data_IF_034857398638
#
_entry.id   IF_034857398638
#
_cell.length_a   1.000
_cell.length_b   1.000
_cell.length_c   1.000
_cell.angle_alpha   90.00
_cell.angle_beta   90.00
_cell.angle_gamma   90.00
#
_symmetry.space_group_name_H-M   'P 1'
#
loop_
_entity.id
_entity.type
_entity.pdbx_description
1 polymer ?
#
# COMPACT_ATOMS: atom_id res chain seq x y z
N UNK A 1 -2.37 -19.48 2.85
CA UNK A 1 -2.11 -17.87 2.57
C UNK A 1 -1.99 -17.06 1.42
N UNK A 2 -2.43 -16.35 0.67
CA UNK A 2 -2.18 -15.39 -0.28
C UNK A 2 -0.76 -14.38 0.21
N UNK A 3 0.39 -14.44 -0.60
CA UNK A 3 1.24 -13.81 0.10
C UNK A 3 0.91 -12.29 -0.29
N UNK A 4 0.97 -11.54 0.56
CA UNK A 4 0.74 -10.13 0.96
C UNK A 4 -0.68 -10.03 1.53
N UNK A 5 -1.29 -10.77 2.53
CA UNK A 5 -2.37 -10.67 2.98
C UNK A 5 -2.50 -10.76 4.22
N UNK A 6 -2.62 -9.20 5.27
CA UNK A 6 -2.67 -9.49 6.17
C UNK A 6 -2.99 -10.47 7.25
N UNK A 7 -2.86 -11.04 8.29
CA UNK A 7 -3.48 -11.73 9.49
C UNK A 7 -4.30 -11.27 10.16
N UNK A 8 -4.26 -9.70 10.02
CA UNK A 8 -5.91 -9.32 10.67
C UNK A 8 -6.60 -8.15 9.87
N UNK A 9 -7.18 -8.67 8.85
CA UNK A 9 -7.84 -8.36 7.78
C UNK A 9 -8.98 -7.04 8.28
N UNK A 10 -9.52 -6.95 9.21
CA UNK A 10 -9.99 -6.17 9.57
C UNK A 10 -9.90 -5.02 10.65
N UNK A 11 -8.47 -5.03 10.63
CA UNK A 11 -7.58 -3.51 11.26
C UNK A 11 -7.39 -3.07 9.77
N UNK A 12 -7.42 -3.42 8.74
CA UNK A 12 -7.29 -2.89 7.40
C UNK A 12 -8.26 -2.17 6.42
N UNK A 13 -8.11 -1.60 5.56
CA UNK A 13 -9.27 -1.20 4.46
C UNK A 13 -8.73 -1.67 3.24
N UNK A 14 -9.27 -3.34 2.31
CA UNK A 14 -8.68 -3.45 1.35
C UNK A 14 -9.32 -2.62 0.28
N UNK A 15 -8.32 -2.00 -0.75
CA UNK A 15 -8.54 -1.14 -1.91
C UNK A 15 -8.01 -2.12 -3.13
N UNK A 16 -8.89 -2.59 -3.99
CA UNK A 16 -8.90 -2.97 -5.50
C UNK A 16 -8.80 -2.14 -6.28
N UNK A 17 -7.05 -2.32 -6.81
CA UNK A 17 -7.04 -1.36 -8.07
C UNK A 17 -6.49 -2.19 -9.03
N UNK A 18 -7.36 -2.33 -10.20
CA UNK A 18 -6.53 -3.33 -11.30
C UNK A 18 -7.11 -4.74 -10.73
N UNK A 19 -5.62 -5.14 -11.16
CA UNK A 19 -5.79 -7.07 -10.59
C UNK A 19 -4.98 -7.31 -8.98
N UNK A 20 -4.85 -5.68 -8.69
CA UNK A 20 -3.98 -5.62 -7.32
C UNK A 20 -4.81 -5.27 -5.87
N UNK A 21 -4.80 -6.51 -4.43
CA UNK A 21 -5.09 -5.99 -3.39
C UNK A 21 -4.78 -5.29 -2.20
N UNK A 22 -4.68 -4.06 -2.47
CA UNK A 22 -4.08 -3.57 -1.28
C UNK A 22 -4.92 -3.20 -0.10
N UNK A 23 -3.84 -3.55 0.60
CA UNK A 23 -4.44 -3.21 2.34
C UNK A 23 -4.29 -2.59 3.12
N UNK A 24 -4.83 -0.73 3.23
CA UNK A 24 -4.04 -0.33 4.08
C UNK A 24 -4.88 -0.16 5.15
N UNK A 25 -3.91 -0.02 6.26
CA UNK A 25 -3.94 -0.26 7.79
C UNK A 25 -4.79 1.18 7.98
N UNK A 26 -6.28 0.86 8.73
CA UNK A 26 -7.32 2.00 9.37
C UNK A 26 -6.56 2.69 10.30
N UNK A 27 -6.79 4.00 9.92
CA UNK A 27 -6.57 5.12 11.27
C UNK A 27 -4.66 5.40 10.06
N UNK A 28 -4.60 5.29 8.98
CA UNK A 28 -3.34 6.22 8.22
C UNK A 28 -4.18 7.12 7.67
N UNK A 29 -3.38 8.25 8.22
CA UNK A 29 -3.76 9.81 7.55
C UNK A 29 -3.05 10.07 6.42
N UNK A 30 -3.58 10.25 5.00
CA UNK A 30 -2.75 10.52 4.00
C UNK A 30 -2.65 12.15 3.96
N UNK A 31 -1.64 12.89 3.57
CA UNK A 31 -1.46 14.62 3.11
C UNK A 31 -2.34 15.04 2.70
N UNK A 32 -2.45 14.07 1.46
CA UNK A 32 -3.67 15.11 0.49
C UNK A 32 -4.62 13.79 0.69
N UNK A 33 -5.43 13.31 1.31
CA UNK A 33 -5.96 11.86 1.15
C UNK A 33 -5.66 11.18 0.27
N UNK A 34 -4.82 10.84 -0.67
CA UNK A 34 -4.02 10.16 -1.70
C UNK A 34 -2.68 9.74 -0.95
N UNK A 35 -3.01 8.14 -1.43
CA UNK A 35 -1.57 7.51 -1.43
C UNK A 35 -0.95 6.87 -2.53
N UNK A 36 0.10 7.48 -3.22
CA UNK A 36 0.47 6.97 -4.40
C UNK A 36 1.51 5.33 -4.24
N UNK A 37 1.28 4.52 -4.77
CA UNK A 37 1.86 3.35 -4.50
C UNK A 37 2.78 3.43 -6.15
N UNK A 38 4.17 3.23 -6.19
CA UNK A 38 5.00 2.97 -7.12
C UNK A 38 5.85 2.10 -7.33
N UNK A 39 6.33 1.37 -8.24
CA UNK A 39 7.22 0.68 -8.68
C UNK A 39 8.79 0.84 -8.79
N UNK A 40 9.35 1.55 -8.06
CA UNK A 40 10.79 2.29 -9.21
C UNK A 40 11.95 1.02 -9.09
N UNK A 41 12.47 1.44 -10.04
CA UNK A 41 14.26 0.62 -10.61
C UNK A 41 15.24 1.69 -10.26
N UNK A 42 16.11 1.36 -9.29
CA UNK A 42 17.11 2.72 -8.84
C UNK A 42 18.49 1.51 -9.41
N UNK A 43 19.38 1.70 -10.56
CA UNK A 43 20.31 0.71 -10.94
C UNK A 43 19.75 -0.64 -11.18
N UNK A 44 19.86 -1.53 -10.70
CA UNK A 44 19.60 -3.08 -10.70
C UNK A 44 18.69 -3.39 -9.63
N UNK A 45 18.48 -2.60 -8.69
CA UNK A 45 17.40 -2.90 -7.68
C UNK A 45 16.03 -2.09 -8.03
N UNK A 46 14.78 -3.18 -8.24
CA UNK A 46 13.63 -2.75 -7.94
C UNK A 46 12.94 -2.33 -6.47
N UNK A 47 11.49 -1.67 -6.30
CA UNK A 47 11.59 -1.37 -5.01
C UNK A 47 10.30 -0.83 -4.83
N UNK A 48 9.28 -1.30 -4.45
CA UNK A 48 7.83 -0.82 -4.03
C UNK A 48 8.20 0.82 -3.02
N UNK A 49 8.31 1.72 -3.71
CA UNK A 49 7.72 3.29 -2.92
C UNK A 49 6.13 3.51 -2.66
N UNK A 50 5.82 3.86 -1.31
CA UNK A 50 4.50 4.42 -1.33
C UNK A 50 4.79 6.06 -0.76
N UNK A 51 4.31 7.01 -1.43
CA UNK A 51 4.44 8.22 -1.18
C UNK A 51 2.83 8.58 -0.29
N UNK A 52 3.03 9.79 0.36
CA UNK A 52 1.58 10.07 0.79
C UNK A 52 0.89 10.06 2.05
N UNK A 53 2.08 8.98 2.83
CA UNK A 53 1.93 8.78 4.10
C UNK A 53 2.21 10.18 5.37
N UNK A 54 0.73 10.75 5.95
CA UNK A 54 1.40 11.55 7.02
C UNK A 54 1.15 10.71 8.16
N UNK A 55 2.10 11.17 9.29
CA UNK A 55 2.04 10.14 10.53
C UNK A 55 1.06 10.67 11.54
#
# INVERSE_FOLDING_TARGET
MLVGQPSKIDDFNLIQVDEISVYVKKGVIANDDTLTISAKRFLWKESLVVQGMAY
#
